data_IF_250814064907
#
_entry.id   IF_250814064907
#
_cell.length_a   1.000
_cell.length_b   1.000
_cell.length_c   1.000
_cell.angle_alpha   90.00
_cell.angle_beta   90.00
_cell.angle_gamma   90.00
#
_symmetry.space_group_name_H-M   'P 1'
#
loop_
_entity.id
_entity.type
_entity.pdbx_description
1 polymer ?
#
# COMPACT_ATOMS: atom_id res chain seq x y z
N UNK A 1 -2.57 -10.94 24.70
CA UNK A 1 -1.13 -10.08 25.88
C UNK A 1 -1.24 -9.25 25.31
N UNK A 2 -1.38 -7.70 25.82
CA UNK A 2 -0.69 -6.44 25.84
C UNK A 2 0.56 -6.61 25.72
N UNK A 3 1.68 -5.84 24.39
CA UNK A 3 2.71 -5.67 24.86
C UNK A 3 2.64 -4.10 26.34
N UNK A 4 4.25 -4.72 26.65
CA UNK A 4 4.41 -3.85 28.02
C UNK A 4 4.66 -2.13 26.98
N UNK A 5 4.81 -1.39 27.91
CA UNK A 5 5.12 0.39 27.08
C UNK A 5 6.75 -0.07 27.04
N UNK A 6 7.58 -0.97 27.51
CA UNK A 6 8.63 -0.52 26.83
C UNK A 6 9.01 -1.38 25.94
N UNK A 7 8.42 -2.44 25.19
CA UNK A 7 8.86 -3.32 24.17
C UNK A 7 8.15 -2.50 22.98
N UNK A 8 7.04 -1.79 23.24
CA UNK A 8 6.71 -0.77 22.58
C UNK A 8 7.92 0.70 22.10
N UNK A 9 8.42 0.85 22.87
CA UNK A 9 9.14 2.19 22.79
C UNK A 9 10.51 1.53 22.03
N UNK A 10 10.82 0.21 22.50
CA UNK A 10 12.20 -0.41 21.67
C UNK A 10 11.76 -0.70 20.34
N UNK A 11 10.55 -0.82 20.20
CA UNK A 11 10.05 -1.38 18.52
C UNK A 11 10.10 -0.12 17.96
N UNK A 12 9.14 1.12 18.63
CA UNK A 12 9.22 1.98 17.99
C UNK A 12 11.20 2.76 17.79
N UNK A 13 12.00 2.50 19.27
CA UNK A 13 13.26 2.97 18.63
C UNK A 13 14.07 2.40 18.05
N UNK A 14 13.71 1.07 17.51
CA UNK A 14 14.36 0.03 16.65
C UNK A 14 13.82 0.61 14.87
N UNK A 15 12.63 0.88 15.00
CA UNK A 15 12.11 1.36 13.65
C UNK A 15 12.56 2.38 13.12
N UNK A 16 12.43 3.56 14.23
CA UNK A 16 13.05 4.96 13.78
C UNK A 16 14.61 4.87 13.86
N UNK A 17 15.74 3.97 13.91
CA UNK A 17 16.90 4.03 14.30
C UNK A 17 17.23 2.95 12.06
N UNK A 18 16.15 1.91 11.79
CA UNK A 18 16.19 1.24 10.95
C UNK A 18 15.55 2.07 9.45
N UNK A 19 14.76 3.04 10.09
CA UNK A 19 13.99 3.91 8.51
C UNK A 19 15.19 4.76 8.09
N UNK A 20 16.03 4.97 8.19
CA UNK A 20 17.06 5.79 7.26
C UNK A 20 17.34 4.56 6.39
N UNK A 21 17.72 3.83 6.84
CA UNK A 21 18.36 2.36 5.63
C UNK A 21 17.66 1.99 4.56
N UNK A 22 16.30 1.93 4.97
CA UNK A 22 14.88 1.45 4.64
C UNK A 22 14.66 2.42 3.63
N UNK A 23 14.95 4.02 4.08
CA UNK A 23 14.67 5.09 2.81
C UNK A 23 15.62 4.98 1.49
N UNK A 24 16.90 4.47 2.31
CA UNK A 24 17.87 4.57 1.27
C UNK A 24 18.04 3.39 0.04
N UNK A 25 17.53 2.27 0.77
CA UNK A 25 17.10 1.09 0.08
C UNK A 25 15.73 1.39 -0.86
N UNK A 26 15.14 2.42 -0.25
CA UNK A 26 13.86 2.69 -0.58
C UNK A 26 13.74 3.32 -2.38
N UNK A 27 14.83 4.61 -1.98
CA UNK A 27 15.53 5.69 -2.93
C UNK A 27 16.05 4.87 -4.31
N UNK A 28 16.65 4.17 -4.35
CA UNK A 28 17.32 2.86 -4.89
C UNK A 28 16.23 1.76 -6.10
N UNK A 29 15.40 1.47 -4.84
CA UNK A 29 13.84 0.81 -5.61
C UNK A 29 12.92 2.22 -6.26
N UNK A 30 13.06 3.07 -5.63
CA UNK A 30 11.95 3.89 -6.17
C UNK A 30 11.41 3.88 -7.96
N UNK A 31 12.73 4.28 -8.20
CA UNK A 31 12.37 4.14 -10.29
C UNK A 31 11.28 3.21 -10.16
N UNK A 32 11.60 1.59 -10.28
CA UNK A 32 10.94 0.50 -10.76
C UNK A 32 9.76 0.53 -9.81
N UNK A 33 9.23 1.09 -9.12
CA UNK A 33 8.29 0.46 -8.12
C UNK A 33 7.28 2.01 -8.28
N UNK A 34 8.11 3.17 -9.20
CA UNK A 34 7.08 4.45 -9.58
C UNK A 34 7.05 3.99 -11.08
N UNK A 35 7.64 3.26 -11.78
CA UNK A 35 7.60 3.16 -12.66
C UNK A 35 6.07 1.88 -12.90
N UNK A 36 5.92 0.90 -12.05
CA UNK A 36 5.04 -0.03 -11.89
C UNK A 36 3.51 0.91 -11.53
N UNK A 37 3.85 1.34 -10.99
CA UNK A 37 2.86 2.63 -10.06
C UNK A 37 1.99 3.63 -11.32
N UNK A 38 3.07 4.14 -12.66
CA UNK A 38 2.24 4.96 -13.13
C UNK A 38 2.16 4.26 -14.14
N UNK A 39 2.30 2.90 -14.69
CA UNK A 39 1.65 1.94 -15.68
C UNK A 39 0.09 1.39 -15.43
N UNK A 40 0.30 1.03 -13.88
CA UNK A 40 -1.21 0.78 -13.35
C UNK A 40 -2.00 2.02 -12.97
N UNK A 41 -1.53 3.15 -12.84
CA UNK A 41 -2.42 4.33 -12.85
C UNK A 41 -2.92 5.12 -14.33
N UNK A 42 -2.50 4.14 -15.20
CA UNK A 42 -3.02 4.79 -16.80
C UNK A 42 -4.03 4.34 -17.19
N UNK A 43 -4.71 3.43 -16.86
CA UNK A 43 -6.25 2.92 -17.45
C UNK A 43 -7.38 3.84 -16.58
N UNK A 44 -7.13 3.71 -14.90
CA UNK A 44 -7.83 4.15 -14.33
C UNK A 44 -7.89 5.64 -14.69
N UNK A 45 -6.93 6.32 -14.43
CA UNK A 45 -6.93 7.73 -15.16
C UNK A 45 -7.89 8.23 -16.91
N UNK A 46 -7.11 7.17 -17.83
CA UNK A 46 -7.52 7.13 -19.16
C UNK A 46 -9.19 7.25 -19.12
N UNK A 47 -9.73 5.85 -18.18
CA UNK A 47 -11.67 6.27 -18.34
C UNK A 47 -12.13 7.36 -17.42
N UNK A 48 -11.03 7.70 -16.40
CA UNK A 48 -12.03 8.67 -15.52
C UNK A 48 -11.92 10.36 -15.98
N UNK A 49 -11.29 10.38 -17.17
CA UNK A 49 -11.01 11.25 -18.02
C UNK A 49 -11.29 11.28 -19.07
N UNK A 50 -11.46 10.49 -19.72
CA UNK A 50 -11.77 9.93 -21.33
C UNK A 50 -10.68 10.61 -22.26
N UNK A 51 -9.37 10.25 -21.66
CA UNK A 51 -8.08 10.95 -22.39
C UNK A 51 -7.85 10.08 -22.92
N UNK A 52 -7.23 9.64 -24.38
CA UNK A 52 -6.32 9.09 -24.82
C UNK A 52 -4.61 9.26 -24.51
N UNK A 53 -4.03 8.53 -23.65
CA UNK A 53 -2.91 8.72 -23.19
C UNK A 53 -1.65 7.82 -23.71
N UNK A 54 -0.32 8.41 -23.86
CA UNK A 54 0.89 7.55 -24.42
C UNK A 54 1.45 6.99 -23.07
N UNK A 55 2.10 6.14 -23.29
CA UNK A 55 3.15 5.84 -22.37
C UNK A 55 3.52 6.53 -21.47
N UNK A 56 3.37 6.34 -20.18
CA UNK A 56 4.32 6.88 -19.02
C UNK A 56 5.95 7.08 -19.62
N UNK A 57 6.27 8.43 -19.62
CA UNK A 57 7.69 8.49 -20.02
C UNK A 57 8.18 8.71 -18.47
N UNK A 58 9.70 7.48 -17.66
CA UNK A 58 9.77 8.22 -16.90
C UNK A 58 11.05 8.95 -16.83
N UNK A 59 11.00 9.88 -16.01
CA UNK A 59 12.17 11.09 -16.16
C UNK A 59 13.04 10.96 -14.26
N UNK A 60 13.65 9.62 -13.97
CA UNK A 60 14.06 9.54 -13.23
C UNK A 60 13.03 9.78 -11.94
N UNK A 61 12.67 10.17 -11.15
CA UNK A 61 11.29 10.11 -10.49
C UNK A 61 10.43 10.96 -10.71
N UNK A 62 10.20 11.76 -11.60
CA UNK A 62 8.79 12.11 -12.34
C UNK A 62 8.61 10.96 -13.40
N UNK A 63 7.42 11.44 -13.59
CA UNK A 63 6.73 10.40 -14.26
C UNK A 63 6.04 11.78 -15.33
N UNK A 64 5.46 11.47 -16.41
CA UNK A 64 5.20 12.55 -17.08
C UNK A 64 4.04 11.51 -18.13
N UNK A 65 2.87 12.26 -18.29
CA UNK A 65 2.21 12.06 -19.20
C UNK A 65 1.73 13.11 -20.01
N UNK A 66 2.04 12.38 -21.23
CA UNK A 66 1.20 12.99 -22.48
C UNK A 66 -0.11 12.60 -22.57
N UNK A 67 -1.18 13.33 -22.50
CA UNK A 67 -2.82 13.31 -22.59
C UNK A 67 -3.20 14.11 -23.88
N UNK A 68 -3.96 13.49 -24.69
CA UNK A 68 -5.12 13.56 -25.79
C UNK A 68 -6.83 13.81 -25.40
N UNK A 69 -7.17 14.64 -24.78
CA UNK A 69 -8.08 14.91 -24.40
C UNK A 69 -9.39 15.07 -25.91
N UNK A 70 -10.47 14.19 -26.01
CA UNK A 70 -11.26 14.26 -26.90
C UNK A 70 -12.49 15.07 -26.47
N UNK A 71 -13.24 15.84 -26.94
CA UNK A 71 -14.36 16.78 -26.41
C UNK A 71 -15.68 15.66 -26.20
N UNK A 72 -16.07 16.23 -24.79
CA UNK A 72 -17.58 15.21 -25.08
C UNK A 72 -18.53 15.19 -25.96
N UNK A 73 -19.12 14.28 -26.84
CA UNK A 73 -20.59 14.42 -27.76
C UNK A 73 -21.25 15.27 -28.22
N UNK A 74 -21.35 16.01 -27.52
CA UNK A 74 -22.25 17.18 -26.66
C UNK A 74 -21.43 18.68 -27.67
N UNK A 75 -20.08 18.46 -27.65
CA UNK A 75 -19.36 19.60 -28.17
C UNK A 75 -18.55 19.38 -28.52
N UNK A 76 -18.27 18.78 -30.01
CA UNK A 76 -18.10 18.38 -31.36
C UNK A 76 -17.05 19.37 -31.84
N UNK A 77 -17.79 20.44 -31.81
CA UNK A 77 -17.34 21.84 -32.48
C UNK A 77 -15.54 21.93 -31.96
N UNK A 78 -15.26 21.27 -30.60
CA UNK A 78 -14.10 21.75 -29.97
C UNK A 78 -12.86 20.69 -30.91
N UNK A 79 -11.89 21.52 -30.93
CA UNK A 79 -10.52 20.60 -31.47
C UNK A 79 -9.78 19.67 -30.31
N UNK A 80 -9.40 18.66 -30.52
CA UNK A 80 -8.71 17.69 -29.35
C UNK A 80 -7.41 18.70 -28.24
N UNK A 81 -7.62 18.52 -27.41
CA UNK A 81 -6.51 19.44 -26.20
C UNK A 81 -5.12 18.52 -26.27
N UNK A 82 -4.20 18.73 -26.43
CA UNK A 82 -2.73 18.18 -26.00
C UNK A 82 -2.51 18.93 -24.65
N UNK A 83 -2.40 18.24 -23.48
CA UNK A 83 -1.37 18.16 -22.29
C UNK A 83 -0.66 17.74 -22.04
N UNK A 84 0.35 18.39 -21.59
CA UNK A 84 1.79 17.24 -20.13
C UNK A 84 1.54 17.73 -19.23
N UNK A 85 1.37 16.51 -18.35
CA UNK A 85 1.43 16.43 -16.86
C UNK A 85 2.34 15.79 -16.50
N UNK A 86 2.81 15.92 -15.45
CA UNK A 86 3.72 15.54 -14.42
C UNK A 86 3.63 15.17 -13.07
N UNK A 87 3.92 13.68 -12.54
CA UNK A 87 3.78 13.77 -11.01
C UNK A 87 4.96 13.15 -10.32
N UNK A 88 5.56 13.22 -9.44
CA UNK A 88 6.33 12.61 -8.29
C UNK A 88 5.44 11.27 -7.87
N UNK A 89 6.34 10.51 -8.24
CA UNK A 89 5.34 8.93 -7.70
C UNK A 89 5.94 8.47 -6.02
N UNK A 90 7.24 9.08 -6.22
CA UNK A 90 8.15 8.81 -4.81
C UNK A 90 7.22 9.68 -3.88
N UNK A 91 6.58 10.45 -3.75
CA UNK A 91 6.06 11.31 -2.97
C UNK A 91 4.66 10.27 -2.30
N UNK A 92 4.40 9.17 -3.17
CA UNK A 92 2.96 8.22 -2.27
C UNK A 92 3.90 6.68 -2.23
N UNK A 93 5.30 6.49 -2.61
CA UNK A 93 5.73 5.26 -2.24
C UNK A 93 7.14 5.44 -1.29
N UNK A 94 6.90 6.16 -0.43
CA UNK A 94 7.66 6.28 0.81
C UNK A 94 7.26 5.84 1.77
N UNK A 95 5.81 5.09 2.23
CA UNK A 95 5.21 4.32 2.56
C UNK A 95 5.85 2.77 2.63
N UNK A 96 5.94 2.15 1.69
CA UNK A 96 7.03 1.14 1.51
C UNK A 96 8.32 0.59 2.49
N UNK A 97 9.42 1.94 2.60
CA UNK A 97 10.53 2.17 3.59
C UNK A 97 9.82 1.78 5.04
N UNK A 98 8.69 2.59 5.14
CA UNK A 98 8.34 2.86 6.54
C UNK A 98 7.82 1.56 6.99
N UNK A 99 6.92 0.72 6.31
CA UNK A 99 6.70 -0.98 6.41
C UNK A 99 7.69 -1.68 6.57
N UNK A 100 8.79 -1.40 5.67
CA UNK A 100 10.18 -2.44 5.74
C UNK A 100 11.12 -2.18 6.66
N UNK A 101 11.06 -1.03 7.43
CA UNK A 101 11.91 -0.61 8.80
C UNK A 101 10.58 -1.46 9.93
N UNK A 102 9.73 -1.14 9.94
CA UNK A 102 8.52 -1.40 11.06
C UNK A 102 8.76 -3.39 10.92
N UNK A 103 8.75 -4.06 9.85
CA UNK A 103 8.98 -5.40 9.49
C UNK A 103 10.47 -5.71 9.98
N UNK A 104 11.56 -5.53 9.58
CA UNK A 104 12.73 -5.60 9.72
C UNK A 104 12.63 -5.26 11.74
N UNK A 105 12.51 -4.50 12.40
CA UNK A 105 12.43 -3.64 13.66
C UNK A 105 11.87 -5.24 14.51
N UNK A 106 10.89 -5.73 13.59
CA UNK A 106 9.84 -6.63 14.57
C UNK A 106 10.54 -8.13 14.44
N UNK A 107 9.75 -9.19 14.61
CA UNK A 107 10.26 -10.70 14.37
C UNK A 107 9.47 -10.95 13.20
N UNK A 108 8.94 -10.21 12.26
CA UNK A 108 8.56 -10.69 11.25
C UNK A 108 9.77 -10.62 10.49
N UNK A 109 10.66 -9.83 10.71
CA UNK A 109 12.07 -9.97 9.75
C UNK A 109 12.73 -11.27 9.94
N UNK A 110 12.09 -12.46 10.10
CA UNK A 110 12.20 -13.88 10.31
C UNK A 110 11.50 -14.34 9.43
N UNK A 111 10.27 -13.74 8.55
CA UNK A 111 9.52 -14.45 7.59
C UNK A 111 9.62 -13.28 6.49
N UNK A 112 10.15 -14.03 5.43
CA UNK A 112 10.11 -13.23 4.19
C UNK A 112 8.49 -12.93 3.18
N UNK A 113 7.88 -14.35 3.66
CA UNK A 113 6.35 -14.34 3.08
C UNK A 113 5.29 -12.89 3.12
N UNK A 114 5.12 -12.84 4.41
CA UNK A 114 3.82 -11.81 4.99
C UNK A 114 5.17 -10.36 4.88
N UNK A 115 6.28 -10.18 4.43
CA UNK A 115 6.57 -8.95 4.13
C UNK A 115 6.56 -8.72 2.59
N UNK A 116 6.94 -9.72 1.97
CA UNK A 116 6.86 -9.75 0.09
C UNK A 116 5.23 -9.30 -0.09
N UNK A 117 4.31 -9.79 0.86
CA UNK A 117 3.13 -9.38 0.68
C UNK A 117 2.69 -8.37 0.88
N UNK A 118 3.13 -8.01 1.72
CA UNK A 118 2.99 -6.34 2.58
C UNK A 118 3.40 -5.22 1.15
N UNK A 119 4.77 -5.60 0.68
CA UNK A 119 5.22 -4.76 -0.03
C UNK A 119 4.48 -4.75 -1.40
N UNK A 120 4.32 -5.75 -1.83
CA UNK A 120 3.27 -6.09 -3.02
C UNK A 120 1.89 -5.25 -2.69
N UNK A 121 1.12 -5.49 -1.74
CA UNK A 121 -0.31 -4.44 -1.46
C UNK A 121 0.05 -3.03 -1.42
N UNK A 122 1.20 -2.61 -1.22
CA UNK A 122 1.95 -1.09 -0.66
C UNK A 122 1.64 -0.60 -2.06
N UNK A 123 1.82 -1.43 -2.92
CA UNK A 123 2.06 -1.14 -4.45
C UNK A 123 0.94 -0.24 -5.14
N UNK A 124 -0.36 0.23 -4.23
CA UNK A 124 -1.63 -0.25 -4.73
C UNK A 124 -1.84 1.93 -4.71
N UNK A 125 -1.21 1.97 -2.96
CA UNK A 125 -0.95 3.31 -2.46
C UNK A 125 -0.59 4.08 -3.75
N UNK A 126 0.81 4.16 -3.92
CA UNK A 126 1.47 5.09 -5.51
C UNK A 126 0.63 4.95 -6.15
N UNK A 127 0.17 3.85 -7.19
CA UNK A 127 -0.69 3.94 -8.43
C UNK A 127 -2.38 4.79 -7.89
N UNK A 128 -2.63 4.98 -6.82
CA UNK A 128 -3.75 5.75 -6.16
C UNK A 128 -3.38 7.41 -6.05
N UNK A 129 -2.62 7.12 -5.46
CA UNK A 129 -1.98 8.53 -5.53
C UNK A 129 -1.39 9.44 -7.04
N UNK A 130 -1.06 8.93 -7.25
CA UNK A 130 -0.37 9.05 -9.15
C UNK A 130 -2.01 9.26 -9.76
N UNK A 131 -2.68 8.69 -9.77
CA UNK A 131 -4.28 8.91 -10.65
C UNK A 131 -4.84 10.04 -9.91
N UNK A 132 -5.05 10.17 -8.29
CA UNK A 132 -5.77 11.35 -8.37
C UNK A 132 -5.10 12.72 -8.29
N UNK A 133 -3.60 12.80 -8.33
CA UNK A 133 -2.32 13.76 -8.71
C UNK A 133 -2.33 14.28 -10.10
N UNK A 134 -2.84 13.45 -11.08
CA UNK A 134 -3.16 13.56 -12.13
C UNK A 134 -4.59 14.11 -12.74
N UNK A 135 -5.48 13.51 -12.13
CA UNK A 135 -6.89 13.70 -12.07
C UNK A 135 -6.78 15.34 -11.59
N UNK A 136 -6.35 15.88 -10.15
CA UNK A 136 -6.73 16.85 -9.61
C UNK A 136 -6.01 18.31 -10.69
N UNK A 137 -4.64 17.48 -11.41
CA UNK A 137 -4.14 18.62 -11.96
C UNK A 137 -4.87 18.97 -13.23
N UNK A 138 -5.74 18.36 -14.16
CA UNK A 138 -6.71 18.04 -14.86
C UNK A 138 -7.74 19.19 -14.43
N UNK A 139 -8.06 18.81 -13.49
CA UNK A 139 -9.44 19.62 -13.01
C UNK A 139 -8.83 21.02 -12.76
N UNK A 140 -7.59 21.21 -12.44
CA UNK A 140 -7.52 22.55 -12.48
C UNK A 140 -7.26 23.67 -13.28
N UNK A 141 -6.90 22.87 -14.63
CA UNK A 141 -7.06 23.53 -15.67
C UNK A 141 -8.01 24.03 -16.76
N UNK A 142 -8.46 25.37 -16.18
CA UNK A 142 -9.68 26.28 -16.67
C UNK A 142 -10.40 25.83 -18.07
N UNK A 143 -8.93 25.59 -19.02
CA UNK A 143 -9.22 25.50 -20.54
C UNK A 143 -9.61 24.12 -20.30
N UNK A 144 -9.32 23.06 -20.06
CA UNK A 144 -9.74 21.65 -20.01
C UNK A 144 -10.81 21.40 -18.89
N UNK A 145 -11.88 22.35 -18.56
CA UNK A 145 -12.69 22.09 -17.97
C UNK A 145 -14.22 21.55 -18.80
N UNK A 146 -14.32 22.15 -20.47
CA UNK A 146 -15.16 21.51 -21.49
C UNK A 146 -14.77 20.18 -21.53
N UNK A 147 -13.70 19.43 -21.60
CA UNK A 147 -13.40 18.46 -22.22
C UNK A 147 -13.89 17.42 -21.01
N UNK A 148 -13.75 17.76 -19.82
CA UNK A 148 -13.69 17.12 -18.58
C UNK A 148 -15.28 16.52 -18.05
N UNK A 149 -15.86 17.43 -18.45
CA UNK A 149 -17.34 17.76 -18.20
C UNK A 149 -17.96 17.35 -16.32
N UNK A 150 -16.94 17.67 -15.82
CA UNK A 150 -16.82 17.48 -14.18
C UNK A 150 -17.85 18.13 -13.45
N UNK A 151 -18.50 17.12 -12.95
CA UNK A 151 -19.34 17.95 -11.87
C UNK A 151 -19.25 18.71 -10.80
N UNK A 152 -19.40 19.16 -9.88
CA UNK A 152 -19.27 19.95 -8.55
C UNK A 152 -18.47 19.19 -7.67
N UNK A 153 -19.36 17.83 -7.50
CA UNK A 153 -19.07 16.65 -6.39
C UNK A 153 -17.91 15.87 -7.25
N UNK A 154 -17.15 15.68 -8.33
CA UNK A 154 -16.48 14.95 -8.68
C UNK A 154 -15.32 15.85 -8.37
N UNK A 155 -15.30 17.29 -8.46
CA UNK A 155 -14.12 17.63 -7.88
C UNK A 155 -13.69 17.75 -6.98
N UNK A 156 -14.57 17.70 -5.74
CA UNK A 156 -14.33 17.53 -4.36
C UNK A 156 -14.03 16.14 -4.08
N UNK A 157 -14.77 15.29 -5.26
CA UNK A 157 -14.42 13.81 -4.98
C UNK A 157 -12.62 13.88 -5.60
N UNK A 158 -12.07 13.92 -6.58
CA UNK A 158 -10.51 14.22 -6.65
C UNK A 158 -10.09 14.79 -5.95
N UNK A 159 -10.69 16.12 -5.16
CA UNK A 159 -9.73 16.41 -4.22
C UNK A 159 -9.22 15.66 -2.85
N UNK A 160 -10.41 15.12 -2.82
CA UNK A 160 -10.68 13.91 -1.30
C UNK A 160 -9.81 13.12 -1.56
N UNK A 161 -9.86 12.32 -3.16
CA UNK A 161 -8.77 11.10 -3.11
C UNK A 161 -7.06 11.75 -3.50
N UNK A 162 -6.70 12.74 -3.71
CA UNK A 162 -6.01 13.54 -3.56
C UNK A 162 -5.29 13.36 -2.14
N UNK A 163 -5.81 13.94 -1.05
CA UNK A 163 -5.48 14.07 0.40
C UNK A 163 -5.70 13.01 0.95
N UNK A 164 -6.14 11.65 1.34
CA UNK A 164 -6.33 10.39 1.06
C UNK A 164 -4.84 9.69 0.24
N UNK A 165 -4.73 9.54 -0.87
CA UNK A 165 -3.58 9.06 -1.37
C UNK A 165 -2.21 9.88 -0.54
N UNK A 166 -1.98 11.12 -0.74
CA UNK A 166 -0.99 11.93 -0.34
C UNK A 166 -0.72 11.88 0.98
N UNK A 167 -1.45 12.00 1.79
CA UNK A 167 -0.96 12.14 3.26
C UNK A 167 -1.65 10.76 4.22
N UNK A 168 -2.60 10.07 4.09
CA UNK A 168 -3.30 8.69 4.55
C UNK A 168 -2.80 7.44 4.23
N UNK A 169 -2.60 7.24 2.33
CA UNK A 169 -2.13 6.00 2.24
C UNK A 169 -0.69 5.75 2.55
N UNK A 170 0.33 6.72 2.70
CA UNK A 170 1.99 6.72 2.54
C UNK A 170 1.78 6.11 4.11
N UNK A 171 1.02 6.94 5.11
CA UNK A 171 1.53 6.80 6.15
C UNK A 171 1.13 6.09 6.92
N UNK A 172 -0.29 5.50 7.03
CA UNK A 172 -1.35 4.89 7.45
C UNK A 172 -1.36 3.22 7.49
N UNK A 173 -1.27 2.95 6.08
CA UNK A 173 -1.33 1.90 5.23
C UNK A 173 -0.43 1.12 5.56
N UNK A 174 0.94 1.50 5.35
CA UNK A 174 2.52 1.09 6.23
C UNK A 174 1.89 0.09 7.51
N UNK A 175 1.61 1.12 8.49
CA UNK A 175 1.21 0.29 9.73
C UNK A 175 0.14 -0.02 10.09
N UNK A 176 -0.90 0.23 9.14
CA UNK A 176 -2.07 -1.09 8.97
C UNK A 176 -1.84 -2.35 8.68
N UNK A 177 -1.16 -2.52 7.54
CA UNK A 177 -0.90 -3.58 7.21
C UNK A 177 -0.01 -4.86 7.85
N UNK A 178 1.08 -3.88 8.58
CA UNK A 178 2.19 -4.09 9.48
C UNK A 178 1.29 -4.83 10.86
N UNK A 179 0.22 -4.04 11.27
CA UNK A 179 -0.42 -4.77 11.95
C UNK A 179 -1.09 -5.93 12.23
N UNK A 180 -2.05 -5.99 10.84
CA UNK A 180 -2.93 -6.60 10.37
C UNK A 180 -1.94 -8.22 9.94
N UNK A 181 -0.89 -8.66 9.42
CA UNK A 181 0.12 -9.21 8.95
C UNK A 181 0.68 -10.23 10.03
N UNK A 182 1.20 -9.15 11.33
CA UNK A 182 1.69 -9.42 12.76
C UNK A 182 0.69 -10.31 13.55
N UNK A 183 -0.50 -9.79 13.62
CA UNK A 183 -1.39 -10.09 14.36
C UNK A 183 -1.84 -11.34 14.43
N UNK A 184 -1.92 -12.38 13.30
CA UNK A 184 -2.51 -13.62 13.08
C UNK A 184 -1.67 -14.69 13.88
N UNK A 185 -0.52 -14.32 14.60
CA UNK A 185 -0.08 -15.11 15.55
C UNK A 185 -0.24 -14.68 17.25
N UNK A 186 -0.52 -13.47 17.34
CA UNK A 186 -0.99 -13.07 18.73
C UNK A 186 -1.80 -13.88 19.19
N UNK A 187 -2.77 -14.20 18.35
CA UNK A 187 -4.63 -14.32 18.96
C UNK A 187 -4.12 -16.35 19.10
N UNK A 188 -3.53 -17.03 18.69
CA UNK A 188 -3.38 -18.49 18.77
C UNK A 188 -2.18 -19.41 19.35
N UNK A 189 -1.80 -19.34 20.25
CA UNK A 189 -2.67 -20.89 20.96
C UNK A 189 -3.46 -20.92 22.06
N UNK A 190 -4.50 -21.83 22.15
CA UNK A 190 -5.14 -21.91 22.90
C UNK A 190 -5.61 -23.19 22.27
N UNK A 191 -4.49 -23.72 22.38
CA UNK A 191 -4.15 -25.07 23.15
C UNK A 191 -4.87 -25.63 24.31
N UNK A 192 -6.20 -26.35 24.45
CA UNK A 192 -7.03 -26.14 26.00
C UNK A 192 -5.56 -27.24 26.57
N UNK A 193 -5.20 -27.01 27.96
CA UNK A 193 -4.26 -27.86 28.63
C UNK A 193 -5.72 -29.19 28.35
N UNK A 194 -4.31 -30.50 27.85
CA UNK A 194 -5.06 -31.83 27.69
C UNK A 194 -5.11 -32.01 29.49
N UNK A 195 -6.46 -32.01 29.67
CA UNK A 195 -6.21 -32.50 31.05
C UNK A 195 -5.91 -33.99 31.50
N UNK A 196 -4.83 -34.32 31.90
CA UNK A 196 -4.63 -35.71 32.68
C UNK A 196 -4.99 -36.38 32.24
N UNK A 197 -4.23 -37.35 31.88
CA UNK A 197 -3.33 -38.92 32.55
C UNK A 197 -4.62 -39.68 33.88
N UNK A 198 -5.30 -40.03 32.74
CA UNK A 198 -5.78 -41.39 33.79
C UNK A 198 -5.89 -43.20 33.36
N UNK A 199 -5.02 -43.39 34.45
CA UNK A 199 -4.66 -44.80 34.83
C UNK A 199 -4.59 -45.80 33.77
N UNK A 200 -3.45 -46.79 33.43
CA UNK A 200 -3.66 -47.70 33.02
C UNK A 200 -3.89 -48.67 33.85
N UNK A 201 -4.91 -49.40 33.74
CA UNK A 201 -5.69 -50.30 34.65
C UNK A 201 -4.75 -52.18 34.22
N UNK A 202 -3.78 -52.24 34.00
CA UNK A 202 -3.02 -53.19 33.12
C UNK A 202 -2.16 -54.09 34.88
N UNK A 203 -2.17 -53.81 35.55
CA UNK A 203 -1.31 -54.30 37.07
C UNK A 203 -2.02 -55.52 37.99
N UNK A 204 -3.10 -56.02 37.67
CA UNK A 204 -4.08 -56.65 38.92
C UNK A 204 -3.33 -58.17 38.17
N UNK A 205 -2.57 -58.66 37.98
CA UNK A 205 -2.49 -60.23 38.26
C UNK A 205 -2.00 -60.72 39.29
N UNK A 206 -3.15 -61.62 40.05
CA UNK A 206 -2.61 -62.09 41.45
C UNK A 206 -2.02 -63.60 41.03
N UNK A 207 -0.72 -63.74 41.44
CA UNK A 207 0.45 -65.08 41.47
C UNK A 207 -0.70 -66.28 42.23
N UNK A 208 -0.70 -67.36 41.15
CA UNK A 208 -0.93 -69.04 41.41
C UNK A 208 0.16 -69.38 43.04
N UNK A 209 -0.98 -69.68 44.02
CA UNK A 209 -0.37 -70.54 44.81
C UNK A 209 -1.07 -72.06 44.94
N UNK A 210 -0.26 -73.11 44.62
CA UNK A 210 -0.47 -74.05 45.01
C UNK A 210 -0.03 -74.77 45.97
N UNK A 211 -0.64 -75.59 46.79
CA UNK A 211 -0.90 -76.59 48.48
C UNK A 211 -1.97 -76.92 48.84
#
# INVERSE_FOLDING_TARGET
MFASRGEILALLGKTLLLLPLALVAWFFAAPLLNSVAAHVAKPVISLASGAKMAGPVMQGHLARYELTLHPPYERRELQPAMTELEVNASTFSFGIALFVALSLASAMSRRAGPMAIGAIVLLIAPAWGVTFDILRQLSAVHELAPYLALSSFGREGIALGYQVGSLLLPTLLPIALWLGLNQRRMLMPMKAPETASGGSLADAVPPREKS
#
